data_IF_572034371524
#
_entry.id   IF_572034371524
#
_cell.length_a   1.000
_cell.length_b   1.000
_cell.length_c   1.000
_cell.angle_alpha   90.00
_cell.angle_beta   90.00
_cell.angle_gamma   90.00
#
_symmetry.space_group_name_H-M   'P 1'
#
loop_
_entity.id
_entity.type
_entity.pdbx_description
1 polymer ?
#
# COMPACT_ATOMS: atom_id res chain seq x y z
N UNK A 1 15.74 -10.50 1.67
CA UNK A 1 15.39 -8.87 1.55
C UNK A 1 16.32 -7.89 0.49
N UNK A 2 15.48 -6.83 0.26
CA UNK A 2 16.41 -5.83 -0.80
C UNK A 2 15.86 -4.72 -0.21
N UNK A 3 16.96 -3.51 -0.88
CA UNK A 3 16.56 -2.06 -0.27
C UNK A 3 15.56 -1.76 -1.31
N UNK A 4 14.76 -1.00 -0.85
CA UNK A 4 13.84 -0.09 -1.70
C UNK A 4 14.19 0.58 -3.27
N UNK A 5 15.39 0.77 -2.81
CA UNK A 5 16.32 1.66 -3.66
C UNK A 5 16.89 0.50 -4.94
N UNK A 6 17.40 -0.10 -4.42
CA UNK A 6 17.55 -1.45 -5.38
C UNK A 6 17.04 -2.31 -5.72
N UNK A 7 15.30 -2.00 -5.57
CA UNK A 7 14.08 -3.00 -5.94
C UNK A 7 13.43 -1.42 -7.14
N UNK A 8 13.82 -0.46 -6.89
CA UNK A 8 13.20 1.02 -7.60
C UNK A 8 13.93 0.78 -9.38
N UNK A 9 15.38 0.72 -8.83
CA UNK A 9 16.70 0.82 -9.66
C UNK A 9 16.05 -0.48 -11.06
N UNK A 10 15.54 -1.48 -10.94
CA UNK A 10 15.20 -2.37 -11.56
C UNK A 10 14.43 -2.39 -13.14
N UNK A 11 15.43 -2.38 -14.19
CA UNK A 11 15.48 -1.55 -15.37
C UNK A 11 13.51 -2.11 -16.09
N UNK A 12 13.19 -3.15 -15.43
CA UNK A 12 11.41 -3.37 -15.39
C UNK A 12 10.72 -1.95 -14.85
N UNK A 13 10.81 -1.70 -13.43
CA UNK A 13 10.25 -0.77 -12.77
C UNK A 13 10.89 0.90 -13.50
N UNK A 14 11.60 0.77 -14.12
CA UNK A 14 12.05 2.14 -15.10
C UNK A 14 11.44 2.06 -16.42
N UNK A 15 10.67 0.57 -16.57
CA UNK A 15 9.98 0.96 -17.93
C UNK A 15 8.36 1.25 -17.97
N UNK A 16 8.11 1.03 -16.81
CA UNK A 16 6.49 0.94 -16.20
C UNK A 16 5.87 2.33 -15.76
N UNK A 17 5.17 3.24 -15.99
CA UNK A 17 4.75 3.96 -15.40
C UNK A 17 3.71 3.94 -14.59
N UNK A 18 2.98 2.80 -14.56
CA UNK A 18 2.14 1.52 -13.65
C UNK A 18 3.17 1.07 -12.26
N UNK A 19 4.45 0.65 -12.88
CA UNK A 19 5.11 0.40 -11.52
C UNK A 19 5.88 1.73 -11.07
N UNK A 20 6.22 2.47 -11.70
CA UNK A 20 6.70 3.38 -10.93
C UNK A 20 5.64 3.98 -9.91
N UNK A 21 4.32 4.05 -9.96
CA UNK A 21 3.81 4.81 -8.97
C UNK A 21 3.54 3.86 -7.82
N UNK A 22 2.82 2.59 -8.31
CA UNK A 22 3.36 1.50 -7.26
C UNK A 22 4.41 1.61 -6.02
N UNK A 23 5.43 1.87 -6.86
CA UNK A 23 6.81 1.73 -6.32
C UNK A 23 6.75 3.16 -5.37
N UNK A 24 5.97 3.99 -5.87
CA UNK A 24 6.31 5.33 -5.03
C UNK A 24 5.12 5.30 -3.80
N UNK A 25 3.62 4.73 -4.00
CA UNK A 25 3.25 4.20 -2.83
C UNK A 25 3.84 2.99 -1.81
N UNK A 26 4.09 2.07 -2.04
CA UNK A 26 5.56 1.63 -1.18
C UNK A 26 6.44 2.21 -0.69
N UNK A 27 7.41 3.23 -1.02
CA UNK A 27 7.88 4.04 -0.49
C UNK A 27 7.33 5.15 0.24
N UNK A 28 6.60 5.90 0.12
CA UNK A 28 5.55 6.65 1.17
C UNK A 28 4.74 5.90 2.19
N UNK A 29 4.08 5.00 2.20
CA UNK A 29 3.77 3.79 3.28
C UNK A 29 5.50 3.42 4.06
N UNK A 30 6.77 3.13 3.41
CA UNK A 30 7.47 2.70 4.53
C UNK A 30 7.82 4.16 5.22
N UNK A 31 7.70 5.45 4.78
CA UNK A 31 8.47 6.45 5.50
C UNK A 31 6.85 6.98 6.03
N UNK A 32 6.10 6.43 6.13
CA UNK A 32 4.88 6.59 7.27
C UNK A 32 4.16 8.07 6.56
N UNK A 33 4.33 8.40 5.26
CA UNK A 33 3.49 9.30 4.74
C UNK A 33 1.99 8.83 3.65
N UNK A 34 2.09 7.33 3.61
CA UNK A 34 0.70 6.69 3.08
C UNK A 34 -0.71 6.15 4.38
N UNK A 35 -1.39 7.02 3.85
CA UNK A 35 -2.98 6.37 4.42
C UNK A 35 -3.76 5.44 3.53
N UNK A 36 -3.34 4.13 4.63
CA UNK A 36 -4.46 3.53 3.53
C UNK A 36 -5.54 3.06 3.65
N UNK A 37 -6.16 1.90 3.38
CA UNK A 37 -7.25 1.17 4.07
C UNK A 37 -7.15 0.39 5.03
N UNK A 38 -7.77 0.52 6.02
CA UNK A 38 -7.45 -0.70 7.42
C UNK A 38 -8.76 -2.01 7.28
N UNK A 39 -9.03 -3.08 7.67
CA UNK A 39 -9.72 -4.01 7.54
C UNK A 39 -10.00 -4.18 9.11
N UNK A 40 -11.75 -3.65 9.06
CA UNK A 40 -12.68 -3.92 10.06
C UNK A 40 -13.46 -4.97 9.86
N UNK A 41 -13.33 -6.29 11.23
CA UNK A 41 -14.29 -7.14 11.02
C UNK A 41 -15.71 -6.55 11.78
N UNK A 42 -16.38 -6.68 10.68
CA UNK A 42 -17.72 -6.30 11.09
C UNK A 42 -18.58 -7.75 11.33
N UNK A 43 -19.86 -7.91 13.12
CA UNK A 43 -20.57 -8.64 13.12
C UNK A 43 -21.33 -9.01 11.85
N UNK A 44 -21.39 -10.35 11.27
CA UNK A 44 -22.32 -10.31 10.55
C UNK A 44 -22.45 -12.06 10.33
N UNK A 45 -23.67 -12.41 9.62
CA UNK A 45 -23.46 -13.94 10.18
C UNK A 45 -22.66 -15.16 9.37
N UNK A 46 -22.03 -14.46 8.43
CA UNK A 46 -21.07 -15.22 8.22
C UNK A 46 -19.41 -13.93 8.35
N UNK A 47 -18.56 -14.46 8.25
CA UNK A 47 -17.28 -13.86 8.77
C UNK A 47 -16.92 -12.56 8.03
N UNK A 48 -17.24 -11.23 7.80
CA UNK A 48 -16.96 -10.18 6.88
C UNK A 48 -16.19 -8.93 6.75
N UNK A 49 -15.75 -8.70 6.23
CA UNK A 49 -14.16 -7.36 6.14
C UNK A 49 -14.71 -6.61 5.47
N UNK A 50 -14.80 -5.32 6.30
CA UNK A 50 -15.06 -3.75 5.59
C UNK A 50 -13.85 -3.41 5.36
N UNK A 51 -13.29 -2.80 4.37
CA UNK A 51 -12.03 -1.53 4.28
C UNK A 51 -12.35 -0.40 4.50
N UNK A 52 -12.00 0.64 5.64
CA UNK A 52 -12.39 1.82 5.90
C UNK A 52 -10.98 2.91 5.46
N UNK A 53 -10.98 4.02 5.29
CA UNK A 53 -10.17 5.03 5.06
C UNK A 53 -8.97 5.08 6.64
N UNK A 54 -7.87 5.09 6.72
CA UNK A 54 -7.13 5.22 7.61
C UNK A 54 -7.22 6.66 8.50
N UNK A 55 -7.98 7.52 7.67
CA UNK A 55 -8.58 8.96 8.06
C UNK A 55 -9.59 8.86 8.77
N UNK A 56 -10.71 8.02 8.69
CA UNK A 56 -11.99 8.18 9.10
C UNK A 56 -11.42 6.67 10.52
N UNK A 57 -10.59 6.77 11.00
CA UNK A 57 -10.45 5.97 12.46
C UNK A 57 -10.22 6.70 13.56
N UNK A 58 -9.53 8.12 13.03
CA UNK A 58 -9.18 9.00 14.75
C UNK A 58 -10.24 10.11 14.85
#
# INVERSE_FOLDING_TARGET
WMAVDDFVAQPKMQQSKLLKVMAGVCIANMEGRCRGFSAIEIPSPKPSVFYCSDIDTE
#
